data_IF_770005586672
#
_entry.id   IF_770005586672
#
_cell.length_a   1.000
_cell.length_b   1.000
_cell.length_c   1.000
_cell.angle_alpha   90.00
_cell.angle_beta   90.00
_cell.angle_gamma   90.00
#
_symmetry.space_group_name_H-M   'P 1'
#
loop_
_entity.id
_entity.type
_entity.pdbx_description
1 polymer ?
#
# COMPACT_ATOMS: atom_id res chain seq x y z
N UNK A 1 31.94 -0.49 3.75
CA UNK A 1 33.40 -0.72 2.80
C UNK A 1 33.40 -1.05 1.38
N UNK A 2 32.03 -0.71 0.62
CA UNK A 2 32.10 -1.30 -0.51
C UNK A 2 32.32 -0.26 -1.51
N UNK A 3 32.51 1.28 -1.11
CA UNK A 3 32.29 2.03 -2.47
C UNK A 3 33.96 2.58 -2.67
N UNK A 4 35.02 1.94 -1.97
CA UNK A 4 36.58 2.55 -2.26
C UNK A 4 36.93 1.99 -3.38
N UNK A 5 36.32 0.91 -4.27
CA UNK A 5 36.85 0.83 -5.70
C UNK A 5 36.51 1.78 -6.67
N UNK A 6 35.24 2.23 -6.14
CA UNK A 6 34.48 3.09 -7.26
C UNK A 6 34.71 4.36 -7.67
N UNK A 7 35.59 4.55 -6.16
CA UNK A 7 35.76 6.13 -6.20
C UNK A 7 37.44 6.01 -6.84
N UNK A 8 37.66 4.82 -6.61
CA UNK A 8 39.55 4.53 -7.47
C UNK A 8 39.07 4.80 -9.24
N UNK A 9 38.04 3.78 -9.43
CA UNK A 9 37.48 3.40 -11.09
C UNK A 9 37.56 5.46 -11.44
N UNK A 10 36.53 6.19 -10.63
CA UNK A 10 36.40 7.13 -11.61
C UNK A 10 37.07 8.17 -11.17
N UNK A 11 38.56 8.08 -10.24
CA UNK A 11 39.91 9.14 -10.31
C UNK A 11 40.49 8.53 -11.33
N UNK A 12 41.03 7.15 -11.85
CA UNK A 12 41.43 7.14 -12.81
C UNK A 12 40.62 7.82 -14.14
N UNK A 13 39.68 7.29 -14.39
CA UNK A 13 38.64 7.78 -15.64
C UNK A 13 38.84 9.14 -15.84
N UNK A 14 38.45 9.78 -14.89
CA UNK A 14 38.26 11.28 -14.37
C UNK A 14 39.45 11.78 -14.74
N UNK A 15 40.83 11.59 -14.74
CA UNK A 15 42.32 11.93 -14.89
C UNK A 15 43.10 11.27 -15.89
N UNK A 16 41.93 10.31 -16.74
CA UNK A 16 42.74 10.29 -18.31
C UNK A 16 42.21 10.84 -19.03
N UNK A 17 40.88 11.50 -18.90
CA UNK A 17 39.85 12.55 -19.43
C UNK A 17 40.51 13.80 -19.74
N UNK A 18 40.85 14.27 -18.12
CA UNK A 18 41.64 15.25 -18.02
C UNK A 18 43.11 15.49 -18.49
N UNK A 19 43.71 14.45 -18.61
CA UNK A 19 45.43 14.62 -19.34
C UNK A 19 45.22 14.58 -21.05
N UNK A 20 44.22 13.93 -21.13
CA UNK A 20 43.79 13.71 -22.67
C UNK A 20 43.62 15.40 -22.90
N UNK A 21 42.76 15.86 -22.39
CA UNK A 21 42.23 17.11 -23.07
C UNK A 21 43.89 18.42 -22.43
N UNK A 22 44.48 18.62 -21.90
CA UNK A 22 45.46 19.30 -21.34
C UNK A 22 46.90 18.78 -22.07
N UNK A 23 46.77 17.54 -22.70
CA UNK A 23 47.96 16.83 -23.55
C UNK A 23 47.55 16.20 -25.05
N UNK A 24 47.14 16.60 -26.07
CA UNK A 24 46.34 15.72 -27.04
C UNK A 24 47.55 14.69 -27.67
N UNK A 25 48.78 15.20 -27.39
CA UNK A 25 49.71 14.09 -28.13
C UNK A 25 50.49 13.34 -27.18
N UNK A 26 50.08 13.33 -26.26
CA UNK A 26 50.75 11.86 -25.33
C UNK A 26 49.87 10.52 -24.80
N UNK A 27 48.51 11.09 -25.42
CA UNK A 27 48.04 9.50 -25.40
C UNK A 27 47.45 9.30 -26.85
N UNK A 28 48.14 8.11 -27.45
CA UNK A 28 47.68 7.73 -28.58
C UNK A 28 46.17 7.09 -28.68
N UNK A 29 46.07 7.17 -27.86
CA UNK A 29 44.15 6.44 -27.62
C UNK A 29 43.04 6.94 -28.65
N UNK A 30 42.93 5.78 -29.61
CA UNK A 30 41.81 5.81 -30.49
C UNK A 30 40.66 6.53 -29.91
N UNK A 31 39.72 7.39 -30.92
CA UNK A 31 38.45 7.98 -30.52
C UNK A 31 37.47 7.08 -30.16
N UNK A 32 37.63 5.87 -30.79
CA UNK A 32 37.13 4.87 -29.94
C UNK A 32 36.68 4.19 -29.04
N UNK A 33 38.34 3.98 -28.73
CA UNK A 33 38.89 3.31 -27.57
C UNK A 33 38.53 4.36 -25.86
N UNK A 34 38.43 5.31 -25.89
CA UNK A 34 37.59 6.40 -25.29
C UNK A 34 36.39 6.24 -25.05
N UNK A 35 35.21 6.16 -26.09
CA UNK A 35 33.86 6.09 -26.58
C UNK A 35 33.72 4.86 -25.76
N UNK A 36 34.56 3.64 -25.89
CA UNK A 36 34.17 2.52 -25.30
C UNK A 36 34.59 2.12 -23.78
N UNK A 37 35.76 2.89 -23.16
CA UNK A 37 35.64 3.40 -22.17
C UNK A 37 34.76 3.79 -21.22
N UNK A 38 34.37 4.65 -21.77
CA UNK A 38 33.28 5.93 -20.67
C UNK A 38 31.84 4.77 -20.87
N UNK A 39 31.77 4.46 -22.02
CA UNK A 39 30.44 3.20 -22.61
C UNK A 39 30.72 2.10 -21.08
N UNK A 40 32.07 1.65 -20.87
CA UNK A 40 32.30 0.73 -20.04
C UNK A 40 32.21 1.33 -18.78
N UNK A 41 32.39 1.78 -18.57
CA UNK A 41 32.14 2.62 -17.12
C UNK A 41 30.98 3.26 -16.45
N UNK A 42 29.97 3.37 -17.68
CA UNK A 42 28.78 3.70 -17.46
C UNK A 42 27.95 2.48 -17.26
N UNK A 43 27.95 1.59 -18.17
CA UNK A 43 28.01 0.08 -17.87
C UNK A 43 28.27 -0.38 -16.32
N UNK A 44 28.92 -0.52 -16.03
CA UNK A 44 29.69 -0.86 -14.73
C UNK A 44 28.57 0.52 -13.47
N UNK A 45 28.63 1.15 -13.31
CA UNK A 45 28.16 2.15 -12.65
C UNK A 45 27.05 1.92 -12.98
N UNK A 46 25.97 1.63 -14.01
CA UNK A 46 24.98 0.87 -13.76
C UNK A 46 24.30 -0.43 -13.28
N UNK A 47 25.22 -1.22 -13.77
CA UNK A 47 25.41 -2.81 -13.17
C UNK A 47 25.44 -3.17 -11.39
N UNK A 48 26.50 -2.20 -11.15
CA UNK A 48 27.04 -1.78 -9.88
C UNK A 48 26.12 -1.31 -8.77
N UNK A 49 25.23 0.35 -9.26
CA UNK A 49 24.44 0.34 -8.50
C UNK A 49 23.40 -1.04 -7.73
N UNK A 50 23.54 -1.57 -6.87
CA UNK A 50 22.24 -2.04 -6.12
C UNK A 50 21.43 -1.41 -6.59
N UNK A 51 20.55 -1.42 -7.46
CA UNK A 51 19.36 -0.81 -7.83
C UNK A 51 18.16 -0.59 -7.05
N UNK A 52 18.51 0.52 -6.21
CA UNK A 52 17.56 0.93 -5.14
C UNK A 52 16.23 0.62 -5.79
N UNK A 53 15.44 -0.83 -5.52
CA UNK A 53 14.26 -1.35 -5.86
C UNK A 53 13.45 -0.70 -4.72
N UNK A 54 13.76 0.82 -4.52
CA UNK A 54 13.20 1.76 -3.68
C UNK A 54 12.37 2.67 -4.64
N UNK A 55 11.10 2.96 -4.62
CA UNK A 55 9.72 3.83 -5.06
C UNK A 55 9.40 3.64 -6.54
N UNK A 56 9.27 2.06 -6.84
CA UNK A 56 8.32 1.61 -7.63
C UNK A 56 6.83 0.94 -6.60
N UNK A 57 6.97 0.03 -5.67
CA UNK A 57 6.27 -0.70 -4.78
C UNK A 57 5.53 0.99 -4.05
N UNK A 58 6.25 1.54 -3.06
CA UNK A 58 5.77 2.97 -2.63
C UNK A 58 5.05 3.64 -2.93
N UNK A 59 5.07 4.02 -4.30
CA UNK A 59 4.45 5.07 -4.93
C UNK A 59 3.13 4.37 -5.73
N UNK A 60 3.14 3.13 -5.57
CA UNK A 60 2.14 2.36 -6.33
C UNK A 60 1.31 1.99 -5.02
N UNK A 61 1.91 1.67 -3.85
CA UNK A 61 0.77 1.96 -2.74
C UNK A 61 0.09 3.24 -2.32
N UNK A 62 1.18 4.52 -2.47
CA UNK A 62 0.58 5.52 -1.55
C UNK A 62 -0.39 6.04 -3.09
N UNK A 63 -0.41 5.37 -3.99
CA UNK A 63 -1.70 5.47 -5.05
C UNK A 63 -3.04 4.83 -5.01
N UNK A 64 -2.39 3.53 -4.36
CA UNK A 64 -3.67 2.40 -4.35
C UNK A 64 -4.38 3.09 -3.11
N UNK A 65 -3.89 3.53 -1.75
CA UNK A 65 -4.45 4.26 -0.82
C UNK A 65 -5.12 5.33 -1.02
N UNK A 66 -4.54 6.52 -1.81
CA UNK A 66 -5.75 7.70 -2.28
C UNK A 66 -6.85 7.31 -2.97
N UNK A 67 -6.78 6.05 -3.93
CA UNK A 67 -7.92 5.99 -4.64
C UNK A 67 -8.07 4.76 -3.29
N UNK A 68 -8.47 4.04 -2.65
CA UNK A 68 -9.07 3.46 -2.02
C UNK A 68 -9.88 4.79 -1.09
N UNK A 69 -9.38 5.45 0.18
CA UNK A 69 -9.76 6.26 0.55
C UNK A 69 -11.05 7.06 -0.33
N UNK A 70 -10.53 7.33 -1.79
CA UNK A 70 -11.99 7.44 -2.99
C UNK A 70 -13.14 6.63 -2.52
N UNK A 71 -12.77 5.67 -2.66
CA UNK A 71 -13.73 4.56 -2.86
C UNK A 71 -14.46 4.81 -1.77
N UNK A 72 -13.69 4.76 -0.14
CA UNK A 72 -14.70 4.82 1.08
C UNK A 72 -15.16 5.63 1.21
N UNK A 73 -14.60 7.27 0.68
CA UNK A 73 -15.54 8.24 0.99
C UNK A 73 -16.69 8.10 0.03
N UNK A 74 -16.71 7.41 -1.15
CA UNK A 74 -18.49 7.26 -1.88
C UNK A 74 -18.57 6.24 -1.33
N UNK A 75 -18.58 5.47 -0.66
CA UNK A 75 -18.97 4.47 0.20
C UNK A 75 -19.56 4.90 1.52
N UNK A 76 -18.89 6.00 1.91
CA UNK A 76 -19.96 6.84 3.26
C UNK A 76 -20.65 7.77 2.47
N UNK A 77 -20.39 8.32 1.92
CA UNK A 77 -21.20 9.32 0.75
C UNK A 77 -22.81 8.92 1.05
N UNK A 78 -22.53 7.06 0.19
CA UNK A 78 -23.96 6.58 -0.50
C UNK A 78 -24.54 5.70 1.00
N UNK A 79 -24.16 5.48 2.10
CA UNK A 79 -24.81 5.15 3.28
C UNK A 79 -25.34 6.39 4.08
N UNK A 80 -24.62 7.52 3.89
CA UNK A 80 -25.49 8.41 4.58
C UNK A 80 -26.94 9.07 3.35
N UNK A 81 -27.04 8.41 2.43
CA UNK A 81 -28.18 8.45 1.57
C UNK A 81 -29.27 7.57 1.87
N UNK A 82 -28.76 6.48 2.21
CA UNK A 82 -29.53 5.88 2.45
C UNK A 82 -29.77 5.74 3.95
N UNK A 83 -29.57 6.43 4.67
CA UNK A 83 -30.28 6.59 6.27
C UNK A 83 -29.61 5.57 6.80
N UNK A 84 -28.38 5.35 7.49
CA UNK A 84 -27.41 3.76 7.89
C UNK A 84 -26.50 5.16 8.94
N UNK A 85 -26.61 4.28 10.34
CA UNK A 85 -26.05 4.99 11.43
C UNK A 85 -24.58 3.78 11.40
N UNK A 86 -23.81 4.37 11.89
CA UNK A 86 -22.35 3.67 12.35
C UNK A 86 -22.59 3.84 13.91
N UNK A 87 -21.93 2.40 13.87
CA UNK A 87 -21.84 2.20 15.55
C UNK A 87 -20.63 2.80 16.14
N UNK A 88 -21.08 3.55 16.92
CA UNK A 88 -19.58 4.48 17.90
C UNK A 88 -18.88 3.35 18.49
N UNK A 89 -19.09 2.08 19.12
CA UNK A 89 -18.29 0.85 19.73
C UNK A 89 -16.87 -0.04 18.99
N UNK A 90 -17.40 0.40 17.34
CA UNK A 90 -16.13 -0.26 16.36
C UNK A 90 -15.04 0.83 16.97
N UNK A 91 -14.92 2.21 16.73
CA UNK A 91 -13.89 3.32 16.48
C UNK A 91 -13.26 2.59 18.39
N UNK A 92 -14.16 1.96 18.94
CA UNK A 92 -13.56 2.52 20.64
C UNK A 92 -12.70 0.71 21.08
N UNK A 93 -12.74 0.27 20.00
CA UNK A 93 -12.38 -1.54 20.14
C UNK A 93 -11.01 -1.59 19.21
N UNK A 94 -11.29 -0.27 17.76
CA UNK A 94 -10.18 -0.24 17.11
C UNK A 94 -9.21 0.68 18.13
N UNK A 95 -9.45 1.81 18.54
CA UNK A 95 -8.27 2.49 19.73
C UNK A 95 -7.53 1.52 20.39
N UNK A 96 -8.42 0.81 20.88
CA UNK A 96 -7.98 -0.27 22.23
C UNK A 96 -6.44 -1.18 21.30
N UNK A 97 -7.23 -1.29 20.64
CA UNK A 97 -5.84 -2.06 19.45
C UNK A 97 -4.65 -1.67 18.66
N UNK A 98 -4.74 -0.63 18.53
CA UNK A 98 -3.65 0.49 18.39
C UNK A 98 -2.69 0.97 19.37
N UNK A 99 -3.63 0.71 20.64
CA UNK A 99 -2.54 1.39 22.47
C UNK A 99 -2.18 0.09 22.75
N UNK A 100 -2.31 -0.76 22.06
CA UNK A 100 -1.85 -2.42 22.62
C UNK A 100 -0.81 -2.79 21.93
N UNK A 101 -0.74 -2.06 20.59
CA UNK A 101 -0.07 -2.84 19.45
C UNK A 101 1.22 -1.72 18.57
N UNK A 102 1.69 -0.66 19.31
CA UNK A 102 2.14 0.72 19.28
C UNK A 102 3.13 -0.17 18.44
N UNK A 103 4.44 -0.56 19.29
CA UNK A 103 5.23 -1.33 18.34
C UNK A 103 5.25 -2.24 17.14
N UNK A 104 4.36 -3.07 16.82
CA UNK A 104 3.58 -3.72 15.92
C UNK A 104 2.64 -3.47 15.15
N UNK A 105 2.39 -2.43 14.23
CA UNK A 105 1.16 -1.83 13.51
C UNK A 105 1.04 -3.42 12.21
N UNK A 106 1.63 -3.94 12.03
CA UNK A 106 1.01 -4.78 11.29
C UNK A 106 0.36 -5.95 12.22
N UNK A 107 0.35 -6.08 13.11
CA UNK A 107 -0.57 -7.21 14.16
C UNK A 107 -2.05 -6.51 13.95
N UNK A 108 -1.96 -5.00 13.91
CA UNK A 108 -3.45 -4.47 14.24
C UNK A 108 -4.18 -4.47 12.31
N UNK A 109 -3.15 -4.27 11.52
CA UNK A 109 -3.72 -4.85 10.18
C UNK A 109 -4.55 -5.65 10.16
N UNK A 110 -3.69 -7.23 10.73
CA UNK A 110 -4.46 -8.48 10.73
C UNK A 110 -5.73 -8.71 11.46
N UNK A 111 -5.51 -8.03 12.73
CA UNK A 111 -6.81 -8.10 13.94
C UNK A 111 -8.06 -7.19 13.22
N UNK A 112 -7.62 -6.39 12.27
CA UNK A 112 -9.13 -5.11 11.55
C UNK A 112 -9.52 -6.10 10.34
N UNK A 113 -8.81 -6.74 9.77
CA UNK A 113 -8.95 -8.10 8.60
C UNK A 113 -9.92 -9.07 9.30
N UNK A 114 -9.68 -9.23 10.59
CA UNK A 114 -10.20 -10.56 11.25
C UNK A 114 -11.68 -9.95 11.87
N UNK A 115 -11.46 -8.64 12.10
CA UNK A 115 -13.16 -7.92 12.67
C UNK A 115 -13.88 -7.63 11.03
N UNK A 116 -13.23 -7.57 10.07
CA UNK A 116 -13.93 -6.95 8.61
C UNK A 116 -14.75 -8.42 8.59
N UNK A 117 -13.95 -9.46 8.47
CA UNK A 117 -14.40 -10.80 8.36
C UNK A 117 -16.03 -11.27 9.24
N UNK A 118 -15.65 -11.23 10.64
CA UNK A 118 -16.76 -11.28 11.51
C UNK A 118 -17.74 -10.23 11.05
N UNK A 119 -17.75 -8.81 11.28
CA UNK A 119 -18.90 -7.80 10.52
C UNK A 119 -19.23 -8.21 9.59
N UNK A 120 -18.71 -8.80 8.16
CA UNK A 120 -19.64 -8.97 7.37
C UNK A 120 -20.30 -10.57 7.18
N UNK A 121 -19.58 -11.26 8.51
CA UNK A 121 -20.43 -12.61 8.44
C UNK A 121 -21.92 -11.82 9.57
N UNK A 122 -21.37 -11.36 10.19
CA UNK A 122 -22.78 -10.97 10.94
C UNK A 122 -23.78 -10.70 10.17
N UNK A 123 -23.41 -9.52 9.27
CA UNK A 123 -24.49 -8.78 8.51
C UNK A 123 -25.08 -9.89 7.44
N UNK A 124 -24.28 -10.77 6.97
CA UNK A 124 -24.91 -11.36 6.01
C UNK A 124 -25.72 -12.72 6.69
N UNK A 125 -25.20 -12.90 8.38
CA UNK A 125 -26.14 -13.99 8.90
C UNK A 125 -25.62 -15.95 8.27
N UNK A 126 -26.08 -16.21 9.10
CA UNK A 126 -25.70 -17.79 8.65
C UNK A 126 -25.88 -18.36 7.48
N UNK A 127 -26.84 -18.04 6.87
CA UNK A 127 -26.88 -18.59 5.51
C UNK A 127 -26.42 -18.12 4.36
N UNK A 128 -25.48 -17.10 4.62
CA UNK A 128 -24.84 -16.33 3.59
C UNK A 128 -23.46 -16.58 3.63
N UNK A 129 -23.10 -16.70 5.25
CA UNK A 129 -21.43 -16.80 5.95
C UNK A 129 -21.57 -18.50 5.07
N UNK A 130 -21.84 -19.34 4.28
CA UNK A 130 -21.23 -20.78 4.27
C UNK A 130 -20.39 -20.33 2.77
N UNK A 131 -20.36 -19.05 2.54
CA UNK A 131 -19.63 -18.92 0.89
C UNK A 131 -18.09 -19.38 1.39
N UNK A 132 -17.43 -19.75 0.29
CA UNK A 132 -15.65 -20.43 0.52
C UNK A 132 -15.03 -19.46 0.66
N UNK A 133 -15.38 -18.04 -0.15
CA UNK A 133 -14.31 -17.19 0.27
C UNK A 133 -15.45 -15.67 0.82
N UNK A 134 -14.11 -14.64 1.26
CA UNK A 134 -14.60 -13.64 1.56
C UNK A 134 -15.50 -12.72 0.35
N UNK A 135 -14.42 -12.58 -1.15
CA UNK A 135 -14.88 -11.84 -1.80
C UNK A 135 -16.13 -12.61 -2.12
N UNK A 136 -16.94 -13.74 -2.29
CA UNK A 136 -18.26 -14.43 -2.34
C UNK A 136 -19.24 -13.67 -1.42
N UNK A 137 -18.63 -13.78 -0.23
CA UNK A 137 -20.04 -13.06 0.65
C UNK A 137 -20.04 -11.59 1.06
N UNK A 138 -18.79 -11.05 0.26
CA UNK A 138 -19.24 -9.82 0.10
C UNK A 138 -20.12 -9.29 -1.12
N UNK A 139 -19.28 -10.24 -2.40
CA UNK A 139 -20.19 -9.98 -3.64
C UNK A 139 -21.77 -10.61 -3.62
N UNK A 140 -22.41 -11.28 -2.41
CA UNK A 140 -23.48 -11.68 -2.26
C UNK A 140 -23.96 -10.60 -1.07
N UNK A 141 -23.49 -10.19 -0.32
CA UNK A 141 -23.83 -8.74 0.38
C UNK A 141 -24.27 -7.64 -0.78
N UNK A 142 -23.59 -7.14 -1.67
CA UNK A 142 -24.36 -6.11 -2.91
C UNK A 142 -24.99 -6.45 -3.76
N UNK A 143 -25.35 -7.76 -4.14
CA UNK A 143 -26.32 -8.37 -4.75
C UNK A 143 -27.41 -8.04 -4.37
N UNK A 144 -27.65 -8.84 -2.76
CA UNK A 144 -28.79 -8.31 -1.92
C UNK A 144 -29.12 -7.21 -1.32
N UNK A 145 -28.14 -6.11 -2.02
CA UNK A 145 -28.31 -4.68 -1.68
C UNK A 145 -28.23 -4.26 0.40
N UNK A 146 -27.37 -5.60 0.53
CA UNK A 146 -27.06 -5.02 2.22
C UNK A 146 -26.30 -4.33 2.17
N UNK A 147 -25.27 -4.34 1.28
CA UNK A 147 -24.18 -3.06 1.63
C UNK A 147 -24.58 -2.62 0.30
N UNK A 148 -23.71 -1.23 -0.10
CA UNK A 148 -23.20 -0.24 -1.09
C UNK A 148 -22.56 -1.03 -2.11
N UNK A 149 -22.53 -0.88 -3.52
CA UNK A 149 -21.56 -1.50 -4.23
C UNK A 149 -20.44 -1.11 -4.88
N UNK A 150 -20.15 0.05 -3.87
CA UNK A 150 -18.69 0.97 -3.79
C UNK A 150 -18.02 -0.02 -2.46
N UNK A 151 -18.72 -0.42 -1.64
CA UNK A 151 -18.37 -1.10 -0.61
C UNK A 151 -17.10 -2.34 -1.14
N UNK A 152 -17.65 -3.25 -2.33
CA UNK A 152 -17.07 -3.98 -2.67
C UNK A 152 -15.52 -3.37 -3.39
N UNK A 153 -15.68 -2.29 -4.56
CA UNK A 153 -14.11 -1.78 -4.78
C UNK A 153 -13.35 -1.47 -3.63
N UNK A 154 -13.93 -0.88 -2.85
CA UNK A 154 -12.96 -0.36 -1.32
C UNK A 154 -12.38 -1.80 -0.93
N UNK A 155 -13.26 -2.33 -0.36
CA UNK A 155 -12.36 -3.91 0.00
C UNK A 155 -11.83 -4.89 -0.90
N UNK A 156 -11.53 -5.03 -2.05
CA UNK A 156 -10.58 -5.68 -3.07
C UNK A 156 -9.33 -4.86 -3.18
N UNK A 157 -9.35 -3.73 -3.07
CA UNK A 157 -8.50 -2.35 -2.88
C UNK A 157 -7.46 -2.42 -1.73
N UNK A 158 -8.54 -2.61 -0.50
CA UNK A 158 -8.00 -2.79 0.72
C UNK A 158 -7.10 -3.99 0.44
N UNK A 159 -7.77 -5.46 0.38
CA UNK A 159 -7.52 -6.61 0.08
C UNK A 159 -6.11 -6.81 -0.25
N UNK A 160 -6.06 -6.14 -1.48
CA UNK A 160 -4.72 -5.85 -2.34
C UNK A 160 -3.62 -6.08 -1.83
N UNK A 161 -4.03 -4.41 -1.20
CA UNK A 161 -2.41 -3.88 -0.33
C UNK A 161 -2.32 -4.58 0.88
N UNK A 162 -2.97 -5.11 1.71
CA UNK A 162 -3.17 -6.22 3.51
C UNK A 162 -1.65 -7.03 2.37
N UNK A 163 -2.80 -7.95 1.39
CA UNK A 163 -1.95 -9.41 0.66
C UNK A 163 -0.24 -8.49 0.44
N UNK A 164 0.20 -7.75 -0.29
CA UNK A 164 1.09 -6.87 -0.09
C UNK A 164 2.26 -6.81 0.89
N UNK A 165 1.64 -5.80 1.53
CA UNK A 165 1.87 -6.03 3.48
C UNK A 165 2.43 -7.22 3.65
N UNK A 166 1.72 -8.14 3.78
CA UNK A 166 1.71 -9.70 4.49
C UNK A 166 2.81 -10.51 4.10
N UNK A 167 2.63 -10.62 2.88
CA UNK A 167 3.39 -11.37 1.72
C UNK A 167 4.93 -10.92 1.57
N UNK A 168 5.56 -9.74 1.73
CA UNK A 168 6.86 -9.21 1.15
C UNK A 168 7.76 -9.60 2.42
N UNK A 169 8.26 -10.16 3.07
CA UNK A 169 9.20 -10.46 3.94
C UNK A 169 10.28 -9.24 3.60
N UNK A 170 10.76 -8.47 2.53
CA UNK A 170 11.33 -7.22 2.30
C UNK A 170 10.88 -6.04 2.26
N UNK A 171 9.64 -5.86 2.76
CA UNK A 171 8.63 -4.82 2.23
C UNK A 171 8.77 -4.50 3.95
N UNK A 172 9.60 -2.88 3.80
CA UNK A 172 9.61 -2.40 5.21
C UNK A 172 8.60 -1.14 5.12
N UNK A 173 6.87 -1.27 5.28
CA UNK A 173 6.21 -0.64 5.08
C UNK A 173 6.49 0.80 5.99
N UNK A 174 6.38 2.01 5.39
CA UNK A 174 6.47 3.28 6.16
C UNK A 174 5.21 2.76 7.18
N UNK A 175 5.67 3.95 8.54
CA UNK A 175 4.58 3.63 9.47
C UNK A 175 3.26 4.55 8.83
N UNK A 176 3.57 5.25 7.95
CA UNK A 176 2.70 6.66 8.29
C UNK A 176 1.60 5.58 7.01
N UNK A 177 2.21 5.05 6.04
CA UNK A 177 1.27 3.97 5.01
C UNK A 177 0.56 3.41 6.22
N UNK A 178 1.13 2.97 7.06
CA UNK A 178 0.50 1.31 8.17
C UNK A 178 -0.67 1.87 8.65
N UNK A 179 -0.73 3.52 9.26
CA UNK A 179 -1.39 4.06 9.71
C UNK A 179 -2.78 4.44 9.43
N UNK A 180 -2.31 4.60 7.56
CA UNK A 180 -3.36 5.07 6.63
C UNK A 180 -4.18 3.98 6.53
N UNK A 181 -3.15 2.84 6.40
CA UNK A 181 -4.38 1.44 5.88
C UNK A 181 -5.34 1.18 7.30
N UNK A 182 -4.50 1.33 8.50
CA UNK A 182 -5.71 1.49 9.52
C UNK A 182 -6.71 1.97 9.74
N UNK A 183 -6.53 3.64 9.67
CA UNK A 183 -7.58 4.59 9.45
C UNK A 183 -8.73 4.09 8.65
N UNK A 184 -7.83 3.66 7.29
CA UNK A 184 -8.93 3.16 6.24
C UNK A 184 -9.92 1.74 6.38
N UNK A 185 -9.29 0.71 6.80
CA UNK A 185 -10.00 -0.53 7.51
C UNK A 185 -10.75 -0.19 8.39
N UNK A 186 -10.75 0.77 9.15
CA UNK A 186 -11.59 1.32 10.48
C UNK A 186 -12.84 1.63 9.66
N UNK A 187 -12.56 3.08 8.84
CA UNK A 187 -14.14 3.13 8.02
C UNK A 187 -14.50 2.20 6.95
N UNK A 188 -13.75 1.39 6.37
CA UNK A 188 -14.76 0.15 5.85
C UNK A 188 -15.48 -0.75 6.77
N UNK A 189 -14.45 -0.82 7.57
CA UNK A 189 -15.50 -1.49 9.32
C UNK A 189 -17.03 -0.95 9.35
N UNK A 190 -16.82 0.61 9.80
CA UNK A 190 -17.97 1.13 9.90
C UNK A 190 -18.61 1.01 8.75
N UNK A 191 -18.57 1.01 8.06
CA UNK A 191 -19.74 0.86 6.82
C UNK A 191 -19.86 -0.52 6.68
N UNK A 192 -19.34 -1.39 7.19
CA UNK A 192 -19.58 -3.06 7.17
C UNK A 192 -20.85 -3.25 8.32
N UNK A 193 -20.52 -2.49 9.14
CA UNK A 193 -21.22 -2.07 10.42
C UNK A 193 -22.62 -1.35 10.55
N UNK A 194 -22.72 -0.70 9.42
CA UNK A 194 -23.98 0.03 9.86
C UNK A 194 -24.89 -0.33 9.58
N UNK A 195 -26.06 -0.18 10.24
CA UNK A 195 -27.14 -0.54 10.17
C UNK A 195 -28.15 0.75 10.08
N UNK A 196 -29.60 0.01 9.09
CA UNK A 196 -30.44 0.60 9.09
C UNK A 196 -31.08 1.51 10.18
N UNK A 197 -31.40 3.11 10.13
CA UNK A 197 -31.89 3.74 11.42
C UNK A 197 -33.11 3.13 11.26
N UNK A 198 -33.85 2.65 12.85
CA UNK A 198 -34.75 2.43 12.91
C UNK A 198 -35.77 3.17 12.86
N UNK A 199 -36.72 2.89 12.69
CA UNK A 199 -37.99 3.76 12.54
C UNK A 199 -38.19 4.60 13.97
N UNK A 200 -37.74 3.49 15.05
CA UNK A 200 -38.19 4.50 16.03
C UNK A 200 -37.02 5.44 16.23
N UNK A 201 -36.16 5.56 15.85
CA UNK A 201 -34.93 7.10 16.20
C UNK A 201 -35.53 8.43 15.21
N UNK A 202 -36.29 7.79 14.41
CA UNK A 202 -36.20 9.29 13.75
C UNK A 202 -37.62 10.46 14.30
N UNK A 203 -38.16 9.91 15.50
CA UNK A 203 -39.20 10.86 15.88
C UNK A 203 -38.45 11.63 16.96
N UNK A 204 -37.11 11.76 17.64
CA UNK A 204 -36.37 12.71 17.53
C UNK A 204 -36.18 13.86 17.18
#
# INVERSE_FOLDING_TARGET
>A
MQRLPFLIVAIVAGGLVITRALDPILLYLDQISLILFVVGAVAVLITYQPMKRFKMGDVEIEFELTRLGREIGAAQNALLKEDMVIPSEISERVSMLLQNSVDRPGIVVLALCSMLEEALRKRLGPEVGRFASLEESLNQGVKLGLLPAETQDAFKTFWKIKSRVVSDKHFRVDSEVLLTLIATATDLLKIISAQPISPNQRKE
#
